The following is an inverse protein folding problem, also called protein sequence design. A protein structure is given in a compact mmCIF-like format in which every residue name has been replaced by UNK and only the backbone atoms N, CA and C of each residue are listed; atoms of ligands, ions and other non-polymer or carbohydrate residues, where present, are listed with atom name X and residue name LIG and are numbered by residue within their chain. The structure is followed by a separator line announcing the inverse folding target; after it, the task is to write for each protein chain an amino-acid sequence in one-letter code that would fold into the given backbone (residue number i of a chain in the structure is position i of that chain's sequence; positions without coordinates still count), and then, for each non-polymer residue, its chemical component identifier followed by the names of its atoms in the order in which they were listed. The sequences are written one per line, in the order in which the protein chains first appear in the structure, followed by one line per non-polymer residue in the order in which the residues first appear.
data_IF_305461399766
#
_entry.id   IF_305461399766
#
_cell.length_a   1.000
_cell.length_b   1.000
_cell.length_c   1.000
_cell.angle_alpha   90.00
_cell.angle_beta   90.00
_cell.angle_gamma   90.00
#
_symmetry.space_group_name_H-M   'P 1'
#
loop_
_entity.id
_entity.type
_entity.pdbx_description
1 polymer ?
#
# COMPACT_ATOMS: atom_id res chain seq x y z
N UNK A 1 9.33 4.17 16.55
CA UNK A 1 8.64 2.96 15.80
C UNK A 1 7.88 3.63 14.67
N UNK A 2 8.54 3.67 13.32
CA UNK A 2 7.20 4.59 12.33
C UNK A 2 7.99 3.89 11.14
N UNK A 3 9.16 3.11 10.77
CA UNK A 3 9.78 2.78 9.40
C UNK A 3 8.16 2.25 8.51
N UNK A 4 7.51 1.78 9.26
CA UNK A 4 6.39 0.75 8.34
C UNK A 4 5.64 1.73 7.52
N UNK A 5 5.27 3.15 8.30
CA UNK A 5 4.59 4.18 7.82
C UNK A 5 5.24 5.21 6.60
N UNK A 6 6.81 5.10 7.15
CA UNK A 6 7.65 5.82 6.40
C UNK A 6 8.06 4.88 4.78
N UNK A 7 7.84 4.03 5.26
CA UNK A 7 8.47 2.68 3.92
C UNK A 7 7.09 3.01 3.15
N UNK A 8 5.95 2.67 3.71
CA UNK A 8 4.61 2.81 3.17
C UNK A 8 4.70 4.55 1.86
N UNK A 9 5.02 5.33 2.65
CA UNK A 9 4.83 6.74 2.63
C UNK A 9 5.82 7.06 1.27
N UNK A 10 6.94 6.61 1.42
CA UNK A 10 8.08 6.48 0.37
C UNK A 10 7.91 5.60 -1.16
N UNK A 11 6.99 4.82 -0.72
CA UNK A 11 6.18 3.81 -1.70
C UNK A 11 5.00 4.25 -2.74
N UNK A 12 4.25 5.17 -1.75
CA UNK A 12 3.06 5.80 -2.10
C UNK A 12 3.62 6.99 -3.09
N UNK A 13 4.65 7.78 -2.55
CA UNK A 13 5.35 9.31 -3.51
C UNK A 13 5.92 8.28 -4.45
N UNK A 14 6.64 7.70 -4.88
CA UNK A 14 7.40 7.21 -5.57
C UNK A 14 7.25 6.61 -6.65
N UNK A 15 5.90 5.17 -6.40
CA UNK A 15 5.57 4.78 -7.33
C UNK A 15 3.95 5.35 -7.35
N UNK A 16 3.66 5.61 -7.01
CA UNK A 16 2.05 6.23 -7.68
C UNK A 16 1.95 7.87 -7.38
N UNK A 17 1.99 8.70 -6.67
CA UNK A 17 1.96 9.95 -6.85
C UNK A 17 2.88 10.76 -8.09
N UNK A 18 4.15 10.38 -7.99
CA UNK A 18 5.58 10.46 -9.03
C UNK A 18 4.75 10.22 -10.09
N UNK A 19 4.06 8.99 -10.72
CA UNK A 19 4.30 8.20 -11.93
C UNK A 19 2.90 8.67 -12.45
N UNK A 20 2.08 9.37 -11.73
CA UNK A 20 0.78 9.72 -12.29
C UNK A 20 0.67 11.46 -12.64
N UNK A 21 0.31 11.53 -13.92
CA UNK A 21 -0.25 13.02 -13.88
C UNK A 21 -1.56 13.03 -13.38
N UNK A 22 -2.23 14.11 -12.55
CA UNK A 22 -3.67 13.99 -12.21
C UNK A 22 -4.21 14.77 -13.23
N UNK A 23 -5.34 14.70 -13.88
CA UNK A 23 -6.25 16.14 -14.41
C UNK A 23 -7.35 16.51 -13.86
N UNK A 24 -7.89 15.44 -12.56
CA UNK A 24 -8.68 16.49 -11.70
C UNK A 24 -8.86 15.44 -10.27
N UNK A 25 -9.12 15.87 -9.10
CA UNK A 25 -9.10 15.03 -7.99
C UNK A 25 -10.18 13.39 -8.56
N UNK A 26 -11.01 13.83 -8.99
CA UNK A 26 -12.14 12.51 -9.21
C UNK A 26 -10.97 11.17 -9.59
N UNK A 27 -10.49 11.70 -10.73
CA UNK A 27 -8.64 10.89 -11.28
C UNK A 27 -8.17 10.86 -10.15
N UNK A 28 -7.60 11.35 -9.45
CA UNK A 28 -6.78 10.78 -8.57
C UNK A 28 -6.89 10.49 -7.56
N UNK A 29 -8.24 10.28 -7.16
CA UNK A 29 -8.62 9.50 -6.15
C UNK A 29 -8.78 7.81 -6.74
N UNK A 30 -9.25 8.03 -7.33
CA UNK A 30 -9.64 6.35 -8.76
C UNK A 30 -8.18 6.53 -8.59
N UNK A 31 -7.15 6.77 -8.86
CA UNK A 31 -5.79 6.60 -9.28
C UNK A 31 -5.01 5.61 -7.71
N UNK A 32 -5.23 6.79 -6.81
CA UNK A 32 -4.75 6.36 -5.33
C UNK A 32 -5.71 4.70 -4.79
N UNK A 33 -6.50 4.78 -5.18
CA UNK A 33 -7.53 3.97 -4.37
C UNK A 33 -6.82 2.38 -5.46
N UNK A 34 -7.06 2.68 -6.64
CA UNK A 34 -6.59 1.18 -7.39
C UNK A 34 -5.17 0.64 -6.98
N UNK A 35 -4.25 2.01 -6.33
CA UNK A 35 -2.84 1.75 -6.41
C UNK A 35 -2.78 0.66 -4.62
N UNK A 36 -3.44 1.44 -3.63
CA UNK A 36 -3.79 1.03 -2.20
C UNK A 36 -4.39 -0.23 -2.57
N UNK A 37 -5.01 -0.70 -3.03
CA UNK A 37 -5.72 -2.07 -3.32
C UNK A 37 -4.86 -2.82 -3.75
N UNK A 38 -4.13 -2.52 -4.50
CA UNK A 38 -2.77 -3.46 -5.18
C UNK A 38 -1.74 -3.92 -4.05
N UNK A 39 -1.50 -2.71 -3.45
CA UNK A 39 -0.39 -2.49 -2.44
C UNK A 39 -0.66 -3.24 -1.04
N UNK A 40 -2.03 -3.41 -1.33
CA UNK A 40 -2.74 -4.23 0.39
C UNK A 40 -2.80 -5.51 0.08
N UNK A 41 -3.44 -5.77 -1.21
CA UNK A 41 -3.70 -7.52 -1.51
C UNK A 41 -2.40 -8.12 -2.72
N UNK A 42 -1.74 -7.83 -3.60
CA UNK A 42 -1.00 -8.40 -4.23
C UNK A 42 0.31 -8.14 -4.21
N UNK A 43 0.73 -6.92 -3.47
CA UNK A 43 2.18 -7.20 -3.37
C UNK A 43 2.65 -7.68 -2.04
N UNK A 44 3.44 -8.93 -1.85
CA UNK A 44 4.18 -9.53 -0.86
C UNK A 44 5.11 -8.83 -0.25
N UNK A 45 5.60 -8.37 1.16
CA UNK A 45 6.15 -7.63 1.45
C UNK A 45 7.17 -8.62 2.46
N UNK A 46 8.70 -8.62 1.99
CA UNK A 46 9.61 -8.81 3.02
C UNK A 46 9.58 -8.87 4.41
N UNK A 47 9.68 -7.33 4.62
CA UNK A 47 9.51 -6.91 6.14
C UNK A 47 8.00 -7.34 6.79
N UNK A 48 7.44 -7.97 6.27
CA UNK A 48 6.36 -9.04 6.53
C UNK A 48 5.98 -10.67 6.37
N UNK A 49 7.40 -10.79 6.30
CA UNK A 49 7.26 -12.31 6.04
C UNK A 49 7.29 -13.07 4.46
N UNK A 50 7.43 -11.72 3.65
CA UNK A 50 6.63 -11.93 2.77
C UNK A 50 5.06 -12.05 2.11
N UNK A 51 4.67 -11.70 3.17
CA UNK A 51 2.58 -11.86 3.08
C UNK A 51 2.53 -10.23 2.64
N UNK A 52 1.41 -10.58 1.61
CA UNK A 52 0.40 -9.07 1.93
C UNK A 52 -0.28 -8.23 3.10
N UNK A 53 -0.03 -6.40 3.03
CA UNK A 53 -0.59 -6.33 4.07
C UNK A 53 -1.98 -6.99 4.56
N UNK A 54 -2.61 -7.28 3.68
CA UNK A 54 -4.14 -7.95 4.22
C UNK A 54 -3.87 -9.58 4.96
N UNK A 55 -2.87 -10.10 4.31
CA UNK A 55 -2.99 -11.73 4.72
C UNK A 55 -1.91 -11.23 5.92
N UNK A 56 -1.17 -10.18 6.36
CA UNK A 56 -0.14 -10.22 7.81
C UNK A 56 -1.42 -9.77 8.79
N UNK A 57 -2.01 -8.93 8.60
CA UNK A 57 -3.19 -8.08 9.32
C UNK A 57 -4.21 -9.29 9.51
N UNK A 58 -4.97 -10.21 8.42
CA UNK A 58 -5.45 -11.57 8.88
C UNK A 58 -4.86 -11.94 9.58
N UNK A 59 -3.48 -12.48 9.51
CA UNK A 59 -2.79 -13.41 10.60
C UNK A 59 -2.90 -12.32 11.69
N UNK A 60 -2.83 -12.11 11.87
CA UNK A 60 -2.52 -10.25 13.36
C UNK A 60 -3.92 -10.72 13.72
N UNK A 61 -5.34 -10.98 13.38
CA UNK A 61 -6.23 -10.85 13.86
C UNK A 61 -6.66 -12.49 14.14
N UNK A 62 -6.28 -13.14 13.39
CA UNK A 62 -6.74 -14.97 13.66
C UNK A 62 -5.77 -15.85 14.99
N UNK A 63 -4.82 -14.86 16.19
CA UNK A 63 -4.81 -15.29 17.13
C UNK A 63 -5.81 -15.66 18.33
N UNK A 64 -6.47 -16.80 17.42
CA UNK A 64 -7.26 -17.70 18.96
C UNK A 64 -6.64 -19.25 19.71
#
# INVERSE_FOLDING_TARGET
QNGYIESFNGRLRDECLNQNWFSNLYEARDIIEQWRMEYNHLRPHSSLGNLTPEEYAAKLAGGY
#
